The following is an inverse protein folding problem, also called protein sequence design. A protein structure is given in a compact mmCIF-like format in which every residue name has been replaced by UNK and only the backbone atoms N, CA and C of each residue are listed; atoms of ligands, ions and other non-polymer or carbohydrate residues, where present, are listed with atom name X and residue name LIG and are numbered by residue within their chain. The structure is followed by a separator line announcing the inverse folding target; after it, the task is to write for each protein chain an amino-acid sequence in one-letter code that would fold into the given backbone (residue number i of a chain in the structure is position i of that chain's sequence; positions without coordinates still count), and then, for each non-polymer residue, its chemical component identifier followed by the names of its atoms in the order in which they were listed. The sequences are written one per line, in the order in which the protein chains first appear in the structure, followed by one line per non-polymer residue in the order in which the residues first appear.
data_IF_975017723740
#
_entry.id   IF_975017723740
#
_cell.length_a   1.000
_cell.length_b   1.000
_cell.length_c   1.000
_cell.angle_alpha   90.00
_cell.angle_beta   90.00
_cell.angle_gamma   90.00
#
_symmetry.space_group_name_H-M   'P 1'
#
loop_
_entity.id
_entity.type
_entity.pdbx_description
1 polymer ?
#
# COMPACT_ATOMS: atom_id res chain seq x y z
N UNK A 1 -8.54 1.93 -5.90
CA UNK A 1 -7.88 0.34 -5.89
C UNK A 1 -8.97 -0.57 -6.29
N UNK A 2 -10.61 0.15 -5.67
CA UNK A 2 -11.85 -0.80 -6.55
C UNK A 2 -11.71 -0.78 -7.95
N UNK A 3 -12.04 0.69 -8.57
CA UNK A 3 -12.13 0.89 -9.64
C UNK A 3 -10.66 0.42 -10.57
N UNK A 4 -9.89 0.56 -10.18
CA UNK A 4 -8.42 -0.63 -11.56
C UNK A 4 -8.94 -2.17 -11.22
N UNK A 5 -9.73 -2.72 -10.24
CA UNK A 5 -9.59 -3.92 -10.15
C UNK A 5 -11.08 -3.84 -11.24
N UNK A 6 -11.80 -3.40 -10.97
CA UNK A 6 -12.89 -3.41 -12.01
C UNK A 6 -12.44 -3.71 -13.17
N UNK A 7 -11.85 -2.03 -13.99
CA UNK A 7 -11.04 -2.18 -14.95
C UNK A 7 -10.17 -3.15 -15.75
N UNK A 8 -10.06 -4.17 -14.73
CA UNK A 8 -9.10 -5.40 -15.60
C UNK A 8 -7.63 -4.69 -15.14
N UNK A 9 -7.73 -4.09 -14.27
CA UNK A 9 -6.23 -3.48 -13.58
C UNK A 9 -6.06 -3.66 -12.75
N UNK A 10 -4.85 -4.33 -12.38
CA UNK A 10 -3.65 -4.54 -11.14
C UNK A 10 -3.73 -3.68 -9.82
N UNK A 11 -3.44 -4.14 -8.69
CA UNK A 11 -2.95 -3.16 -7.92
C UNK A 11 -1.18 -2.86 -7.37
N UNK A 12 -0.82 -3.34 -7.87
CA UNK A 12 0.86 -3.12 -8.21
C UNK A 12 1.37 -3.64 -9.34
N UNK A 13 1.70 -2.46 -10.07
CA UNK A 13 2.34 -2.65 -11.36
C UNK A 13 3.62 -3.10 -11.15
N UNK A 14 4.99 -2.90 -10.18
CA UNK A 14 6.21 -3.64 -10.32
C UNK A 14 6.64 -2.98 -9.05
N UNK A 15 6.08 -2.36 -7.90
CA UNK A 15 6.51 -2.36 -6.32
C UNK A 15 5.95 -3.72 -5.33
N UNK A 16 4.85 -3.91 -5.94
CA UNK A 16 4.61 -5.15 -5.15
C UNK A 16 3.89 -5.16 -4.03
N UNK A 17 3.35 -6.13 -3.96
CA UNK A 17 1.69 -5.57 -2.99
C UNK A 17 2.02 -5.07 -1.44
N UNK A 18 3.23 -5.61 -0.95
CA UNK A 18 3.72 -5.64 0.64
C UNK A 18 2.61 -5.46 1.84
N UNK A 19 2.37 -4.84 2.91
CA UNK A 19 1.54 -5.04 3.66
C UNK A 19 0.54 -4.53 3.50
N UNK A 20 0.40 -3.07 2.64
CA UNK A 20 -0.42 -2.65 2.18
C UNK A 20 -1.48 -2.67 1.76
N UNK A 21 -1.01 -3.83 0.53
CA UNK A 21 -2.28 -4.48 -0.75
C UNK A 21 -2.55 -6.08 -0.27
N UNK A 22 -1.77 -6.56 0.66
CA UNK A 22 -2.05 -7.32 0.47
C UNK A 22 -3.37 -7.71 1.23
N UNK A 23 -4.01 -6.87 2.24
CA UNK A 23 -5.69 -7.06 2.42
C UNK A 23 -6.90 -6.78 1.39
N UNK A 24 -6.08 -6.58 -0.04
CA UNK A 24 -7.06 -6.16 -1.14
C UNK A 24 -6.59 -7.00 -2.28
N UNK A 25 -5.98 -7.82 -1.69
CA UNK A 25 -5.99 -8.69 -2.96
C UNK A 25 -7.02 -9.98 -3.88
N UNK A 26 -7.80 -10.32 -2.63
CA UNK A 26 -9.17 -10.67 -3.07
C UNK A 26 -9.95 -9.82 -4.10
N UNK A 27 -9.86 -8.16 -4.34
CA UNK A 27 -10.15 -7.70 -5.89
C UNK A 27 -9.52 -7.94 -7.47
N UNK A 28 -8.40 -8.52 -6.88
CA UNK A 28 -7.25 -8.80 -8.35
C UNK A 28 -7.02 -10.54 -8.62
N UNK A 29 -6.93 -11.46 -7.53
CA UNK A 29 -6.74 -12.32 -7.54
C UNK A 29 -8.22 -13.45 -7.16
N UNK A 30 -7.96 -14.85 -7.51
CA UNK A 30 -9.50 -15.70 -7.30
C UNK A 30 -8.63 -16.07 -5.90
N UNK A 31 -9.60 -16.89 -5.28
CA UNK A 31 -9.22 -18.07 -4.69
C UNK A 31 -8.38 -19.28 -4.90
N UNK A 32 -8.16 -19.37 -5.84
CA UNK A 32 -7.00 -20.73 -6.61
C UNK A 32 -5.68 -19.76 -6.47
N UNK A 33 -5.70 -18.66 -6.75
CA UNK A 33 -4.20 -17.97 -7.11
C UNK A 33 -3.64 -17.70 -5.54
N UNK A 34 -4.84 -16.91 -4.47
CA UNK A 34 -4.32 -16.63 -3.17
C UNK A 34 -4.05 -17.77 -1.91
N UNK A 35 -5.02 -19.83 -2.95
CA UNK A 35 -4.45 -20.61 -2.00
C UNK A 35 -3.02 -21.05 -2.52
N UNK A 36 -2.88 -20.88 -3.57
CA UNK A 36 -1.56 -20.87 -4.23
C UNK A 36 -0.63 -20.27 -3.30
N UNK A 37 -0.72 -18.70 -3.33
CA UNK A 37 0.37 -17.93 -2.43
C UNK A 37 0.74 -18.69 -1.04
N UNK A 38 -0.62 -19.17 -0.27
CA UNK A 38 -0.51 -19.36 0.80
C UNK A 38 0.33 -21.05 1.08
N UNK A 39 0.08 -21.72 -0.25
CA UNK A 39 0.62 -23.16 0.16
C UNK A 39 2.43 -22.54 -0.30
N UNK A 40 2.81 -21.72 -1.19
CA UNK A 40 4.27 -21.28 -1.34
C UNK A 40 4.91 -20.74 0.26
N UNK A 41 4.17 -20.12 0.56
CA UNK A 41 4.44 -19.32 1.92
C UNK A 41 4.86 -20.71 3.24
N UNK A 42 3.65 -21.44 3.29
CA UNK A 42 4.27 -22.84 4.06
C UNK A 42 5.07 -23.14 4.07
N UNK A 43 5.53 -23.31 2.05
CA UNK A 43 6.47 -24.62 2.06
C UNK A 43 7.55 -23.84 2.44
N UNK A 44 8.43 -22.54 2.03
CA UNK A 44 9.29 -21.81 2.32
C UNK A 44 9.43 -20.91 3.96
N UNK A 45 8.12 -21.04 4.52
CA UNK A 45 8.65 -20.15 5.97
C UNK A 45 7.04 -20.88 6.63
N UNK A 46 7.39 -22.30 7.16
CA UNK A 46 6.35 -23.14 7.94
C UNK A 46 6.09 -22.40 9.15
N UNK A 47 7.12 -21.20 9.89
CA UNK A 47 6.93 -20.97 11.20
C UNK A 47 6.14 -19.36 10.79
N UNK A 48 6.04 -18.48 9.65
CA UNK A 48 5.36 -17.48 9.92
C UNK A 48 6.31 -16.62 10.13
N UNK A 49 7.55 -16.49 9.80
CA UNK A 49 8.44 -15.93 10.43
C UNK A 49 8.98 -14.83 9.39
N UNK A 50 9.11 -14.92 8.36
CA UNK A 50 9.33 -13.94 7.07
C UNK A 50 8.23 -13.08 6.56
N UNK A 51 8.83 -11.87 6.97
CA UNK A 51 7.27 -11.11 6.37
C UNK A 51 6.16 -11.44 6.24
N UNK A 52 5.55 -11.48 7.42
CA UNK A 52 4.35 -11.64 8.07
C UNK A 52 2.96 -11.17 7.59
N UNK A 53 1.96 -11.11 7.32
CA UNK A 53 1.25 -10.48 6.55
C UNK A 53 1.51 -9.32 5.19
N UNK A 54 2.12 -10.01 4.58
CA UNK A 54 2.51 -10.03 3.19
C UNK A 54 2.21 -11.68 2.08
N UNK A 55 1.50 -10.90 1.52
CA UNK A 55 1.45 -11.79 0.39
C UNK A 55 0.14 -12.96 0.80
N UNK A 56 -0.02 -13.44 1.88
CA UNK A 56 -1.04 -13.74 2.82
C UNK A 56 -1.32 -12.96 4.08
N UNK A 57 -2.68 -12.83 3.83
CA UNK A 57 -3.03 -11.88 5.01
C UNK A 57 -2.99 -12.84 6.52
N UNK A 58 -2.68 -11.85 7.51
CA UNK A 58 -3.03 -12.04 9.09
C UNK A 58 -4.80 -12.16 9.01
N UNK A 59 -5.13 -12.91 10.15
CA UNK A 59 -6.67 -12.99 10.59
C UNK A 59 -6.51 -11.35 11.31
N UNK A 60 -8.32 -10.97 10.25
CA UNK A 60 -8.07 -9.72 10.77
C UNK A 60 -7.55 -8.57 9.93
N UNK A 61 -6.39 -8.83 9.18
CA UNK A 61 -5.45 -7.24 9.06
C UNK A 61 -6.42 -6.62 8.13
N UNK A 62 -6.65 -4.95 8.13
CA UNK A 62 -6.93 -4.38 7.58
C UNK A 62 -6.22 -3.55 6.49
N UNK A 63 -6.60 -3.10 5.64
CA UNK A 63 -6.08 -2.00 4.59
C UNK A 63 -5.84 -1.00 5.61
N UNK A 64 -4.81 -0.56 5.37
CA UNK A 64 -4.04 0.91 6.00
C UNK A 64 -4.69 1.88 5.06
N UNK A 65 -5.84 2.82 6.03
CA UNK A 65 -6.53 4.15 5.34
C UNK A 65 -5.30 5.21 5.00
N UNK A 66 -4.55 5.50 5.94
CA UNK A 66 -3.73 7.28 6.12
C UNK A 66 -2.79 6.54 5.93
N UNK A 67 -2.51 6.15 4.24
CA UNK A 67 -0.68 5.73 4.13
C UNK A 67 0.51 7.47 4.12
N UNK A 68 -0.24 8.11 3.82
CA UNK A 68 0.50 9.65 3.92
C UNK A 68 -0.21 10.44 4.75
N UNK A 69 -0.88 10.51 5.35
CA UNK A 69 -1.45 11.19 6.44
C UNK A 69 -2.08 10.35 7.48
N UNK A 70 -1.61 11.12 8.91
CA UNK A 70 -1.84 10.75 9.73
C UNK A 70 -2.66 12.01 10.72
N UNK A 71 -4.41 11.63 10.77
CA UNK A 71 -4.67 12.58 11.42
C UNK A 71 -4.16 13.15 12.93
N UNK A 72 -3.79 12.43 13.37
CA UNK A 72 -3.46 12.44 14.65
C UNK A 72 -2.20 13.35 14.92
N UNK A 73 -1.45 13.51 13.56
CA UNK A 73 -0.31 14.55 13.86
C UNK A 73 -0.54 15.52 14.03
N UNK A 74 0.10 16.90 14.09
CA UNK A 74 -0.36 18.42 14.00
C UNK A 74 0.02 18.82 12.55
N UNK A 75 -0.55 19.58 12.36
CA UNK A 75 -1.04 20.43 10.86
C UNK A 75 0.96 20.99 10.65
N UNK A 76 0.74 20.67 9.37
CA UNK A 76 2.18 21.27 9.09
C UNK A 76 2.31 22.82 9.37
N UNK A 77 3.13 23.59 10.04
CA UNK A 77 3.68 24.84 10.51
C UNK A 77 3.08 25.72 9.19
N UNK A 78 2.77 26.48 9.54
CA UNK A 78 1.91 27.19 8.24
C UNK A 78 3.15 28.45 7.14
N UNK A 79 4.17 28.19 7.85
CA UNK A 79 5.33 28.73 6.73
C UNK A 79 5.90 27.81 6.16
N UNK A 80 5.90 26.40 6.12
CA UNK A 80 6.11 25.12 5.89
C UNK A 80 4.89 25.22 4.60
N UNK A 81 3.55 25.22 4.91
CA UNK A 81 2.52 24.68 4.53
C UNK A 81 2.33 26.07 2.96
N UNK A 82 2.87 26.80 3.16
CA UNK A 82 2.75 28.22 2.21
C UNK A 82 3.98 28.08 1.40
N UNK A 83 5.03 27.47 1.84
CA UNK A 83 6.27 26.86 0.81
C UNK A 83 6.13 25.97 0.10
N UNK A 84 5.18 24.48 0.44
CA UNK A 84 4.42 24.09 -0.22
C UNK A 84 3.96 23.95 -1.70
N UNK A 85 2.34 24.70 -0.80
CA UNK A 85 1.77 25.52 -2.42
C UNK A 85 2.51 26.44 -3.21
N UNK A 86 3.21 26.84 -2.48
CA UNK A 86 4.59 28.05 -3.91
C UNK A 86 4.56 26.90 -4.61
N UNK A 87 5.50 25.84 -4.45
CA UNK A 87 6.27 24.71 -5.54
C UNK A 87 5.28 23.78 -5.73
N UNK A 88 4.05 23.57 -5.55
CA UNK A 88 2.81 23.23 -6.54
C UNK A 88 2.33 23.33 -7.62
N UNK A 89 2.28 25.15 -7.11
CA UNK A 89 1.60 26.17 -7.90
C UNK A 89 2.79 26.53 -8.90
N UNK A 90 3.68 27.05 -8.71
CA UNK A 90 4.94 27.44 -9.76
C UNK A 90 5.50 26.14 -10.36
N UNK A 91 5.09 24.87 -10.19
CA UNK A 91 5.89 23.57 -10.06
C UNK A 91 7.44 23.83 -9.71
N UNK A 92 7.63 24.63 -9.31
CA UNK A 92 9.24 24.86 -9.08
C UNK A 92 10.05 23.73 -8.24
N UNK A 93 9.83 22.14 -8.16
CA UNK A 93 10.28 21.32 -7.60
C UNK A 93 11.86 21.77 -7.40
N UNK A 94 12.55 21.92 -8.42
CA UNK A 94 14.10 22.34 -8.58
C UNK A 94 14.45 23.36 -7.47
N UNK A 95 13.93 24.45 -7.34
CA UNK A 95 13.75 25.47 -6.46
C UNK A 95 14.46 25.50 -4.81
N UNK A 96 14.22 24.36 -4.35
CA UNK A 96 13.91 24.41 -3.52
C UNK A 96 15.18 23.09 -2.74
N UNK A 97 15.68 22.47 -3.18
CA UNK A 97 17.16 21.97 -3.01
C UNK A 97 17.72 22.30 -1.90
#
# INVERSE_FOLDING_TARGET
TALAARLGGTLAGEHGDGRLRTPLLDRTWDDAARALFAVVKLGFDPAGVLNPGVKVPLPAQQPIGDVKYDPALPPLPPAARRALDRVADARAYARHR
#
